data_IF_826648796200
#
_entry.id   IF_826648796200
#
_cell.length_a   1.000
_cell.length_b   1.000
_cell.length_c   1.000
_cell.angle_alpha   90.00
_cell.angle_beta   90.00
_cell.angle_gamma   90.00
#
_symmetry.space_group_name_H-M   'P 1'
#
loop_
_entity.id
_entity.type
_entity.pdbx_description
1 polymer ?
#
# COMPACT_ATOMS: atom_id res chain seq x y z
N UNK A 1 40.26 0.36 5.33
CA UNK A 1 39.19 1.10 6.25
C UNK A 1 38.76 0.56 7.21
N UNK A 2 39.00 0.90 8.48
CA UNK A 2 38.46 0.33 10.25
C UNK A 2 36.89 0.44 9.98
N UNK A 3 35.85 -0.39 10.34
CA UNK A 3 34.58 0.13 10.67
C UNK A 3 34.47 1.49 11.67
N UNK A 4 35.30 1.13 12.45
CA UNK A 4 35.67 2.99 13.35
C UNK A 4 35.73 3.96 13.06
N UNK A 5 36.21 3.89 12.23
CA UNK A 5 36.31 5.16 11.39
C UNK A 5 35.01 5.29 10.08
N UNK A 6 33.73 4.83 10.51
CA UNK A 6 32.77 4.78 9.51
C UNK A 6 32.10 6.11 9.38
N UNK A 7 31.83 6.49 10.73
CA UNK A 7 31.19 7.91 11.32
C UNK A 7 32.08 8.84 10.87
N UNK A 8 33.47 8.79 11.18
CA UNK A 8 34.02 10.02 11.05
C UNK A 8 34.08 10.24 9.32
N UNK A 9 34.18 9.25 8.89
CA UNK A 9 34.64 9.22 7.07
C UNK A 9 32.74 9.86 6.30
N UNK A 10 31.85 9.30 7.21
CA UNK A 10 30.29 9.44 6.90
C UNK A 10 30.48 11.33 6.77
N UNK A 11 30.84 12.28 8.45
CA UNK A 11 31.13 13.22 8.33
C UNK A 11 31.84 13.67 7.43
N UNK A 12 32.62 13.28 6.72
CA UNK A 12 33.71 14.24 5.65
C UNK A 12 33.00 14.31 4.83
N UNK A 13 32.02 13.42 4.14
CA UNK A 13 30.97 13.17 2.84
C UNK A 13 29.92 13.97 3.07
N UNK A 14 29.54 14.71 4.12
CA UNK A 14 28.29 15.88 4.74
C UNK A 14 27.58 14.95 4.90
N UNK A 15 27.22 13.50 4.95
CA UNK A 15 26.26 12.63 5.84
C UNK A 15 26.41 12.47 7.65
N UNK A 16 25.54 12.99 7.93
CA UNK A 16 25.19 12.91 9.53
C UNK A 16 24.05 11.48 9.49
N UNK A 17 24.53 10.58 10.41
CA UNK A 17 23.52 9.62 11.02
C UNK A 17 23.54 10.37 12.18
N UNK A 18 21.64 9.58 12.61
CA UNK A 18 21.24 9.87 13.88
C UNK A 18 21.28 8.23 14.20
N UNK A 19 21.68 8.22 15.50
CA UNK A 19 21.61 7.43 16.64
C UNK A 19 19.78 7.50 16.86
N UNK A 20 19.28 8.06 16.76
CA UNK A 20 17.66 8.18 17.22
C UNK A 20 16.92 7.12 15.82
N UNK A 21 16.43 6.27 15.81
CA UNK A 21 15.39 5.39 14.83
C UNK A 21 14.40 5.96 14.27
N UNK A 22 13.98 7.19 14.97
CA UNK A 22 12.30 7.70 14.82
C UNK A 22 13.25 9.01 13.20
N UNK A 23 14.08 9.49 13.53
CA UNK A 23 14.84 10.37 12.32
C UNK A 23 14.83 9.56 11.25
N UNK A 24 14.79 8.43 10.98
CA UNK A 24 14.86 7.96 9.69
C UNK A 24 13.24 7.86 9.42
N UNK A 25 12.45 7.00 9.97
CA UNK A 25 11.13 6.72 9.77
C UNK A 25 10.59 8.51 8.77
N UNK A 26 11.33 10.00 9.54
CA UNK A 26 10.80 10.93 8.70
C UNK A 26 11.02 11.23 7.63
N UNK A 27 12.52 10.15 7.78
CA UNK A 27 12.91 10.67 5.86
C UNK A 27 12.96 9.99 4.98
N UNK A 28 12.36 11.25 4.15
CA UNK A 28 11.76 10.42 2.96
C UNK A 28 12.35 10.76 1.70
N UNK A 29 12.50 9.65 0.74
CA UNK A 29 13.32 9.92 -0.26
C UNK A 29 12.34 9.88 -1.64
N UNK A 30 12.12 11.18 -2.21
CA UNK A 30 11.56 11.31 -3.50
C UNK A 30 11.93 10.33 -4.75
N UNK A 31 10.84 9.69 -5.52
CA UNK A 31 11.24 8.68 -6.63
C UNK A 31 10.58 9.33 -8.13
N UNK A 32 10.90 8.92 -8.63
CA UNK A 32 10.12 9.00 -10.19
C UNK A 32 10.68 7.83 -11.29
N UNK A 33 9.52 7.37 -11.87
CA UNK A 33 8.98 6.64 -12.62
C UNK A 33 9.00 6.63 -14.42
N UNK A 34 9.13 5.50 -15.11
CA UNK A 34 8.25 5.84 -16.13
C UNK A 34 6.83 5.08 -16.55
N UNK A 35 5.93 5.87 -16.36
CA UNK A 35 4.51 4.86 -15.85
C UNK A 35 4.41 3.63 -17.05
N UNK A 36 4.39 2.68 -16.84
CA UNK A 36 3.18 2.34 -18.11
C UNK A 36 1.71 2.43 -18.27
N UNK A 37 1.61 2.56 -19.34
CA UNK A 37 0.11 3.54 -20.08
C UNK A 37 -0.84 2.28 -20.49
N UNK A 38 -0.36 1.28 -19.55
CA UNK A 38 -1.25 -0.02 -19.86
C UNK A 38 -2.23 0.13 -18.27
N UNK A 39 -3.52 0.03 -18.34
CA UNK A 39 -4.69 0.16 -17.47
C UNK A 39 -4.60 -1.31 -16.27
N UNK A 40 -4.31 -2.30 -16.93
CA UNK A 40 -4.18 -3.59 -16.88
C UNK A 40 -3.05 -4.01 -16.20
N UNK A 41 -1.69 -3.39 -16.39
CA UNK A 41 -0.75 -3.21 -15.14
C UNK A 41 -0.39 -3.68 -14.04
N UNK A 42 0.48 -4.96 -13.65
CA UNK A 42 0.25 -4.40 -11.96
C UNK A 42 0.51 -3.22 -11.39
N UNK A 43 -0.63 -3.15 -10.28
CA UNK A 43 -0.56 -2.02 -9.59
C UNK A 43 0.91 -1.23 -9.64
N UNK A 44 0.85 -0.04 -9.57
CA UNK A 44 2.40 1.08 -9.14
C UNK A 44 2.90 0.72 -10.22
N UNK A 45 2.94 0.14 -11.33
CA UNK A 45 3.58 0.53 -12.39
C UNK A 45 2.97 1.10 -13.51
N UNK A 46 1.71 1.92 -12.97
CA UNK A 46 1.26 3.50 -13.84
C UNK A 46 1.77 4.48 -12.84
N UNK A 47 3.00 4.31 -11.66
CA UNK A 47 3.15 5.65 -11.10
C UNK A 47 4.21 6.64 -11.57
N UNK A 48 3.98 7.82 -11.86
CA UNK A 48 4.76 8.98 -12.38
C UNK A 48 5.92 9.01 -11.08
N UNK A 49 5.34 9.56 -9.57
CA UNK A 49 6.15 10.07 -8.60
C UNK A 49 6.00 9.61 -6.86
N UNK A 50 6.86 9.61 -6.43
CA UNK A 50 6.10 8.81 -5.01
C UNK A 50 7.27 9.20 -4.14
N UNK A 51 7.48 9.11 -3.06
CA UNK A 51 8.19 9.10 -1.77
C UNK A 51 7.94 8.12 -0.98
N UNK A 52 9.09 7.90 -0.05
CA UNK A 52 9.43 6.18 1.01
C UNK A 52 10.07 7.15 1.92
N UNK A 53 10.03 6.54 3.00
CA UNK A 53 10.99 6.29 4.44
C UNK A 53 11.67 5.02 4.32
N UNK A 54 10.91 4.02 3.40
CA UNK A 54 11.49 2.36 3.23
C UNK A 54 11.44 1.60 2.01
N UNK A 55 12.58 2.43 1.19
CA UNK A 55 13.22 2.05 0.48
C UNK A 55 12.84 0.64 -0.26
N UNK A 56 13.59 -0.32 0.53
CA UNK A 56 13.62 -1.83 0.53
C UNK A 56 12.33 -2.19 -0.04
N UNK A 57 11.42 -1.40 0.25
CA UNK A 57 9.73 -2.04 0.22
C UNK A 57 9.62 -2.17 -1.23
N UNK A 58 10.04 -1.03 -2.01
CA UNK A 58 9.77 -0.56 -3.29
C UNK A 58 10.21 -1.17 -4.28
N UNK A 59 11.72 -1.35 -4.04
CA UNK A 59 12.64 -1.90 -5.13
C UNK A 59 12.23 -3.46 -5.20
N UNK A 60 11.92 -4.13 -3.68
CA UNK A 60 10.86 -5.19 -3.75
C UNK A 60 10.16 -5.67 -4.80
N UNK A 61 9.20 -4.93 -4.64
CA UNK A 61 7.66 -4.63 -5.41
C UNK A 61 8.33 -4.89 -6.86
N UNK A 62 8.93 -3.57 -7.18
CA UNK A 62 9.23 -3.73 -8.65
C UNK A 62 9.99 -4.93 -9.14
N UNK A 63 11.04 -5.78 -8.55
CA UNK A 63 11.95 -6.34 -8.89
C UNK A 63 11.45 -7.99 -8.43
N UNK A 64 9.90 -8.05 -8.02
CA UNK A 64 9.55 -9.12 -7.42
C UNK A 64 10.43 -9.88 -6.72
N UNK A 65 10.95 -8.98 -5.79
CA UNK A 65 11.86 -9.59 -4.92
C UNK A 65 10.98 -9.68 -3.11
N UNK A 66 11.14 -10.78 -2.87
CA UNK A 66 10.19 -10.65 -1.65
C UNK A 66 11.16 -10.96 -0.05
N UNK A 67 12.45 -11.13 -0.13
CA UNK A 67 13.42 -11.34 0.95
C UNK A 67 12.71 -9.77 2.19
N UNK A 68 12.89 -8.63 1.82
CA UNK A 68 12.26 -7.82 2.63
C UNK A 68 10.95 -8.25 3.38
N UNK A 69 9.69 -8.73 2.49
CA UNK A 69 8.38 -8.75 3.46
C UNK A 69 8.78 -9.78 4.14
N UNK A 70 9.18 -11.20 3.91
CA UNK A 70 9.87 -12.16 4.65
C UNK A 70 10.25 -11.89 6.00
N UNK A 71 11.10 -11.02 6.03
CA UNK A 71 11.82 -10.52 7.10
C UNK A 71 10.36 -9.32 8.25
N UNK A 72 10.16 -8.72 7.52
CA UNK A 72 8.72 -8.14 8.21
C UNK A 72 7.84 -9.33 8.61
N UNK A 73 7.24 -9.90 7.60
CA UNK A 73 5.96 -11.42 8.33
C UNK A 73 6.70 -11.92 10.02
N UNK A 74 7.92 -12.49 9.14
CA UNK A 74 9.05 -12.87 10.19
C UNK A 74 8.54 -12.36 11.71
N UNK A 75 9.00 -11.02 11.87
CA UNK A 75 8.59 -10.20 13.15
C UNK A 75 7.36 -9.71 13.31
N UNK A 76 5.98 -10.38 12.37
CA UNK A 76 4.26 -10.03 12.80
C UNK A 76 3.96 -9.02 12.14
N UNK A 77 4.82 -8.25 11.27
CA UNK A 77 4.27 -7.16 10.64
C UNK A 77 3.54 -7.27 9.42
N UNK A 78 3.00 -6.74 8.84
CA UNK A 78 2.65 -6.73 7.05
C UNK A 78 2.77 -5.40 6.32
N UNK A 79 3.73 -5.14 5.32
CA UNK A 79 4.15 -4.15 4.65
C UNK A 79 2.24 -4.06 3.35
N UNK A 80 2.13 -3.14 3.13
CA UNK A 80 1.17 -2.79 1.81
C UNK A 80 0.77 -1.43 1.43
N UNK A 81 -0.34 -1.52 0.81
CA UNK A 81 -0.55 0.35 0.35
C UNK A 81 -1.99 -0.25 0.13
N UNK A 82 -2.58 0.52 -0.22
CA UNK A 82 -3.76 1.60 -0.37
C UNK A 82 -3.89 1.69 -1.92
N UNK A 83 -5.10 1.48 -2.85
CA UNK A 83 -4.67 2.00 -4.17
C UNK A 83 -6.45 2.43 -4.64
N UNK A 84 -6.51 3.94 -4.95
CA UNK A 84 -8.00 4.32 -5.47
C UNK A 84 -7.23 4.91 -6.63
N UNK A 85 -8.69 5.39 -7.16
CA UNK A 85 -8.42 6.32 -8.86
C UNK A 85 -8.57 7.24 -8.56
N UNK A 86 -8.02 8.31 -9.65
CA UNK A 86 -7.73 9.56 -9.49
C UNK A 86 -8.90 10.40 -10.32
N UNK A 87 -9.53 9.81 -10.93
CA UNK A 87 -10.46 10.00 -12.58
C UNK A 87 -11.14 11.25 -11.31
N UNK A 88 -11.83 10.64 -10.37
CA UNK A 88 -12.62 11.50 -9.77
C UNK A 88 -12.08 12.76 -8.84
N UNK A 89 -10.69 12.83 -8.78
CA UNK A 89 -10.21 13.94 -8.10
C UNK A 89 -9.15 14.79 -8.82
N UNK A 90 -9.33 14.01 -9.95
CA UNK A 90 -8.31 15.02 -11.15
C UNK A 90 -9.34 16.23 -12.12
N UNK A 91 -10.71 16.70 -11.29
CA UNK A 91 -11.56 17.19 -12.12
C UNK A 91 -11.05 18.87 -11.61
N UNK A 92 -11.22 19.59 -12.79
CA UNK A 92 -11.33 20.81 -12.37
C UNK A 92 -9.76 21.85 -11.46
N UNK A 93 -9.56 21.26 -10.70
CA UNK A 93 -8.58 22.37 -9.62
C UNK A 93 -7.52 21.71 -9.38
N UNK A 94 -6.59 20.15 -10.22
CA UNK A 94 -5.98 20.19 -10.80
C UNK A 94 -5.15 19.01 -9.32
N UNK A 95 -3.72 19.16 -9.02
CA UNK A 95 -3.38 18.31 -7.90
C UNK A 95 -3.83 18.16 -6.58
N UNK A 96 -4.32 19.36 -6.69
CA UNK A 96 -4.56 19.63 -4.75
C UNK A 96 -5.06 19.22 -4.43
N UNK A 97 -6.69 18.65 -4.99
CA UNK A 97 -7.36 17.14 -4.78
C UNK A 97 -7.25 16.10 -4.07
N UNK A 98 -5.98 15.99 -5.04
CA UNK A 98 -5.11 13.77 -4.87
C UNK A 98 -4.95 14.12 -3.22
N UNK A 99 -3.59 15.38 -2.98
CA UNK A 99 -3.00 15.90 -2.05
C UNK A 99 -3.76 15.69 -0.78
N UNK A 100 -5.53 16.91 -1.01
CA UNK A 100 -6.11 16.98 0.02
C UNK A 100 -6.89 15.29 0.50
N UNK A 101 -6.84 14.53 -0.29
CA UNK A 101 -7.37 13.25 -0.09
C UNK A 101 -6.77 12.61 0.39
N UNK A 102 -5.03 12.60 0.09
CA UNK A 102 -4.47 11.59 1.29
C UNK A 102 -4.26 11.99 2.16
N UNK A 103 -4.34 13.39 2.32
CA UNK A 103 -3.53 14.09 3.43
C UNK A 103 -5.08 13.87 4.70
N UNK A 104 -6.14 13.62 4.00
CA UNK A 104 -7.32 13.17 4.97
C UNK A 104 -7.08 11.46 5.49
N UNK A 105 -6.77 10.51 4.09
CA UNK A 105 -6.80 9.34 4.74
C UNK A 105 -5.89 8.90 5.30
N UNK A 106 -4.32 9.88 5.53
CA UNK A 106 -3.20 9.59 6.10
C UNK A 106 -3.30 9.86 7.76
N UNK A 107 -4.55 11.41 7.90
CA UNK A 107 -5.18 12.13 9.03
C UNK A 107 -5.95 10.09 9.79
N UNK A 108 -6.68 9.86 9.14
CA UNK A 108 -7.66 8.76 9.68
C UNK A 108 -6.50 7.62 10.02
N UNK A 109 -6.02 7.38 9.16
CA UNK A 109 -5.10 6.45 9.60
C UNK A 109 -3.97 6.54 10.98
N UNK A 110 -3.71 7.46 10.96
CA UNK A 110 -2.24 7.74 12.29
C UNK A 110 -3.18 8.76 13.00
N UNK A 111 -4.88 9.04 13.13
CA UNK A 111 -5.28 9.84 14.05
C UNK A 111 -5.42 8.65 14.81
N UNK A 112 -5.94 9.11 16.45
CA UNK A 112 -6.01 8.25 17.89
C UNK A 112 -5.37 7.38 18.18
N UNK A 113 -5.44 5.84 18.20
CA UNK A 113 -4.89 4.73 18.60
C UNK A 113 -4.21 4.25 16.93
N UNK A 114 -4.66 5.11 16.44
CA UNK A 114 -4.09 4.68 14.48
C UNK A 114 -2.39 4.42 13.96
N UNK A 115 -1.69 5.22 14.82
CA UNK A 115 -0.10 5.09 15.24
C UNK A 115 0.29 3.77 15.94
N UNK A 116 -0.88 2.98 16.67
CA UNK A 116 -0.33 2.03 17.10
C UNK A 116 -0.80 0.49 16.05
N UNK A 117 -1.07 1.06 15.53
CA UNK A 117 -1.83 -0.16 14.38
C UNK A 117 -0.80 0.08 13.44
N UNK A 118 -0.70 1.13 12.14
CA UNK A 118 0.24 1.02 11.47
C UNK A 118 1.33 2.04 11.65
N UNK A 119 2.69 2.43 10.69
CA UNK A 119 3.30 3.99 10.17
C UNK A 119 3.23 3.74 9.20
N UNK A 120 2.92 5.14 8.35
CA UNK A 120 2.77 5.60 7.45
C UNK A 120 4.33 5.20 6.43
N UNK A 121 4.81 4.85 5.72
CA UNK A 121 5.93 4.65 4.91
C UNK A 121 6.04 5.69 3.35
N UNK A 122 5.14 6.15 3.19
CA UNK A 122 4.89 7.08 1.91
C UNK A 122 3.88 6.61 1.13
N UNK A 123 4.19 7.15 0.02
CA UNK A 123 2.98 6.72 -1.36
C UNK A 123 3.45 7.50 -2.38
N UNK A 124 2.64 7.27 -3.54
CA UNK A 124 2.95 7.96 -4.63
C UNK A 124 1.68 8.16 -5.86
N UNK A 125 2.26 8.60 -6.57
CA UNK A 125 0.96 9.56 -7.71
C UNK A 125 1.17 8.50 -9.04
N UNK A 126 0.20 7.67 -9.82
CA UNK A 126 0.60 6.94 -10.86
C UNK A 126 -0.47 8.12 -11.99
N UNK A 127 -0.84 7.09 -12.82
CA UNK A 127 -1.06 7.84 -14.41
C UNK A 127 -2.80 7.52 -13.75
N UNK A 128 -3.07 6.36 -12.98
CA UNK A 128 -4.48 5.99 -13.02
C UNK A 128 -5.27 5.83 -11.57
N UNK A 129 -3.93 5.74 -11.04
CA UNK A 129 -4.06 5.62 -9.11
C UNK A 129 -3.26 6.74 -8.23
N UNK A 130 -3.96 6.65 -7.29
CA UNK A 130 -3.16 6.95 -6.22
C UNK A 130 -2.73 5.85 -4.77
N UNK A 131 -1.72 6.10 -4.40
CA UNK A 131 -0.88 5.05 -3.47
C UNK A 131 -1.04 5.22 -2.01
N UNK A 132 -1.26 4.90 -0.98
CA UNK A 132 -0.54 5.28 -0.03
C UNK A 132 -0.06 4.13 0.75
N UNK A 133 1.39 3.91 1.47
CA UNK A 133 2.09 3.11 2.00
C UNK A 133 2.00 2.80 3.10
N UNK A 134 1.80 1.54 3.67
CA UNK A 134 2.04 1.58 5.35
C UNK A 134 2.91 0.23 5.68
N UNK A 135 3.03 -0.05 6.55
CA UNK A 135 3.56 -1.05 7.45
C UNK A 135 2.78 -1.15 8.53
N UNK A 136 2.00 -2.37 9.11
CA UNK A 136 0.90 -2.28 10.08
C UNK A 136 1.26 -3.69 11.22
N UNK A 137 0.85 -3.41 11.97
CA UNK A 137 1.28 -4.60 13.11
C UNK A 137 0.13 -5.00 13.36
N UNK A 138 -1.23 -4.56 13.26
CA UNK A 138 -2.54 -4.76 13.20
C UNK A 138 -3.29 -4.86 11.74
N UNK A 139 -3.28 -5.81 10.55
CA UNK A 139 -3.76 -5.46 9.68
C UNK A 139 -5.08 -5.38 9.60
N UNK A 140 -5.36 -5.97 10.44
CA UNK A 140 -6.90 -6.29 10.38
C UNK A 140 -7.75 -5.24 10.71
N UNK A 141 -7.33 -4.15 11.65
CA UNK A 141 -7.70 -2.88 12.26
C UNK A 141 -7.20 -1.85 10.93
N UNK A 142 -5.90 -1.82 10.83
CA UNK A 142 -5.65 -1.12 9.31
C UNK A 142 -6.78 -0.99 8.73
N UNK A 143 -7.15 -2.38 7.98
CA UNK A 143 -7.88 -2.51 6.47
C UNK A 143 -9.49 -1.95 7.24
N UNK A 144 -10.33 -2.07 8.50
CA UNK A 144 -10.89 -1.70 9.20
C UNK A 144 -11.39 0.20 8.95
N UNK A 145 -10.16 0.67 9.44
CA UNK A 145 -10.32 1.92 9.21
C UNK A 145 -10.50 2.51 7.97
N UNK A 146 -9.43 1.75 7.13
CA UNK A 146 -9.13 2.03 5.44
C UNK A 146 -10.54 2.17 4.74
N UNK A 147 -10.99 1.05 5.17
CA UNK A 147 -13.15 0.43 4.51
C UNK A 147 -13.67 1.57 4.98
N UNK A 148 -13.95 2.33 6.27
CA UNK A 148 -14.69 2.90 6.84
C UNK A 148 -14.40 4.16 5.67
N UNK A 149 -13.30 4.70 6.11
CA UNK A 149 -12.80 5.68 5.52
C UNK A 149 -13.42 6.04 3.76
N UNK A 150 -13.22 5.25 2.98
CA UNK A 150 -13.76 5.15 1.65
C UNK A 150 -14.76 4.84 1.80
N UNK A 151 -15.66 3.66 2.22
CA UNK A 151 -17.04 4.51 2.47
C UNK A 151 -17.61 5.81 2.38
N UNK A 152 -17.21 6.53 2.95
CA UNK A 152 -17.48 7.47 3.60
C UNK A 152 -17.55 8.90 2.21
N UNK A 153 -16.26 8.01 0.98
CA UNK A 153 -16.17 9.07 -0.22
C UNK A 153 -16.91 8.37 -1.43
N UNK A 154 -16.18 9.73 -2.32
CA UNK A 154 -17.13 9.33 -3.30
C UNK A 154 -16.66 8.73 -4.73
N UNK A 155 -14.93 8.30 -4.06
CA UNK A 155 -14.15 7.37 -4.47
C UNK A 155 -14.96 5.90 -5.47
N UNK A 156 -14.77 5.63 -6.58
CA UNK A 156 -15.74 4.41 -6.99
C UNK A 156 -14.94 3.46 -6.19
N UNK A 157 -14.03 2.97 -5.98
CA UNK A 157 -13.13 1.66 -5.61
C UNK A 157 -11.80 1.65 -4.92
N UNK A 158 -11.78 1.08 -3.87
CA UNK A 158 -10.62 1.16 -3.54
C UNK A 158 -9.96 -0.52 -2.65
N UNK A 159 -8.72 -0.61 -3.36
CA UNK A 159 -7.73 -1.94 -1.99
C UNK A 159 -6.93 -1.56 -1.95
N UNK A 160 -6.64 -3.17 -1.02
CA UNK A 160 -5.41 -3.17 -0.14
C UNK A 160 -4.68 -4.01 -0.84
N UNK A 161 -3.51 -3.91 -0.74
CA UNK A 161 -2.49 -4.98 -1.74
C UNK A 161 -0.94 -4.73 -0.87
N UNK A 162 -0.42 -6.17 -0.68
CA UNK A 162 0.81 -6.33 0.05
C UNK A 162 1.89 -5.89 -0.95
N UNK A 163 2.97 -5.27 -0.18
CA UNK A 163 4.35 -5.38 -1.52
C UNK A 163 5.39 -6.49 -2.25
N UNK A 164 4.24 -7.56 -1.64
CA UNK A 164 4.39 -8.67 -2.84
C UNK A 164 3.38 -8.84 -4.04
N UNK A 165 4.47 -8.73 -4.96
CA UNK A 165 4.21 -8.27 -6.51
C UNK A 165 2.43 -9.43 -6.54
N UNK A 166 3.35 -11.09 -6.55
CA UNK A 166 2.14 -12.00 -6.85
C UNK A 166 0.97 -12.36 -6.20
N UNK A 167 0.51 -11.21 -5.22
CA UNK A 167 -0.67 -11.31 -4.27
C UNK A 167 -1.70 -11.32 -4.84
N UNK A 168 -2.60 -11.22 -4.30
CA UNK A 168 -3.59 -10.93 -4.77
C UNK A 168 -4.83 -9.47 -3.52
N UNK A 169 -5.56 -8.90 -4.36
CA UNK A 169 -6.19 -8.08 -3.68
C UNK A 169 -7.08 -7.93 -2.90
N UNK A 170 -7.26 -7.18 -1.79
CA UNK A 170 -8.39 -6.96 -1.10
C UNK A 170 -9.38 -5.90 -1.58
N UNK A 171 -10.50 -6.06 -1.62
CA UNK A 171 -11.15 -5.08 -1.63
C UNK A 171 -11.90 -3.97 -0.57
N UNK A 172 -11.63 -3.15 -0.58
CA UNK A 172 -12.25 -2.01 0.49
C UNK A 172 -13.53 -1.48 0.12
N UNK A 173 -13.38 -0.97 -0.94
CA UNK A 173 -14.95 -0.65 -1.97
C UNK A 173 -15.02 -1.11 -3.01
N UNK A 174 -16.09 -1.40 -3.37
CA UNK A 174 -16.40 -1.35 -5.00
C UNK A 174 -17.68 -0.60 -5.17
N UNK A 175 -17.48 -0.09 -6.78
CA UNK A 175 -18.53 0.49 -7.73
C UNK A 175 -20.05 0.02 -7.52
N UNK A 176 -20.96 0.52 -7.00
CA UNK A 176 -22.26 0.30 -6.94
C UNK A 176 -22.80 -0.03 -8.17
N UNK A 177 -23.14 -1.05 -9.27
CA UNK A 177 -23.38 -1.00 -10.28
C UNK A 177 -24.83 -1.05 -10.41
N UNK A 178 -25.24 -0.81 -9.47
CA UNK A 178 -26.27 -0.88 -9.35
C UNK A 178 -27.58 -2.28 -9.49
N UNK A 179 -26.92 -3.47 -10.09
CA UNK A 179 -27.13 -5.00 -10.41
C UNK A 179 -27.09 -5.49 -8.63
N UNK A 180 -28.85 -5.48 -8.04
CA UNK A 180 -29.07 -6.15 -7.06
C UNK A 180 -28.68 -7.88 -7.63
N UNK A 181 -27.47 -8.30 -7.54
CA UNK A 181 -27.08 -9.79 -7.37
C UNK A 181 -27.63 -10.18 -6.15
N UNK A 182 -29.27 -11.05 -6.64
CA UNK A 182 -29.28 -11.85 -5.19
C UNK A 182 -28.46 -13.19 -5.01
N UNK A 183 -28.28 -12.97 -4.15
CA UNK A 183 -27.68 -14.15 -3.83
C UNK A 183 -27.94 -15.74 -4.49
N UNK A 184 -27.03 -16.20 -5.30
CA UNK A 184 -26.87 -17.06 -6.06
C UNK A 184 -25.44 -17.96 -5.47
N UNK A 185 -26.09 -19.32 -4.95
CA UNK A 185 -24.47 -19.99 -4.67
C UNK A 185 -24.02 -19.96 -6.18
N UNK A 186 -22.99 -19.47 -6.59
CA UNK A 186 -22.99 -20.01 -8.21
C UNK A 186 -21.10 -20.50 -8.14
N UNK A 187 -21.16 -21.81 -8.73
CA UNK A 187 -19.40 -22.56 -9.30
C UNK A 187 -19.39 -21.64 -9.62
N UNK A 188 -17.68 -21.01 -9.09
CA UNK A 188 -16.51 -20.59 -9.65
C UNK A 188 -16.78 -20.89 -11.52
N UNK A 189 -17.01 -19.25 -11.94
CA UNK A 189 -16.86 -19.55 -13.70
C UNK A 189 -15.46 -19.24 -14.15
N UNK A 190 -14.25 -20.74 -14.37
CA UNK A 190 -13.07 -20.45 -14.49
C UNK A 190 -12.74 -19.87 -15.66
N UNK A 191 -13.66 -18.26 -16.00
CA UNK A 191 -13.35 -17.79 -17.42
C UNK A 191 -12.67 -16.33 -16.86
N UNK A 192 -12.42 -15.70 -15.65
CA UNK A 192 -11.85 -14.43 -15.37
C UNK A 192 -10.25 -14.53 -15.09
N UNK A 193 -9.67 -14.11 -16.59
CA UNK A 193 -8.80 -13.59 -16.98
C UNK A 193 -8.30 -12.77 -16.31
N UNK A 194 -7.35 -12.66 -15.50
CA UNK A 194 -6.54 -11.39 -14.77
C UNK A 194 -6.72 -10.51 -13.35
N UNK A 195 -7.41 -10.38 -12.49
CA UNK A 195 -7.29 -9.71 -11.87
C UNK A 195 -8.40 -10.56 -10.50
N UNK A 196 -8.24 -11.41 -9.71
CA UNK A 196 -9.28 -12.07 -8.47
C UNK A 196 -9.42 -11.03 -7.88
N UNK A 197 -10.16 -10.31 -7.93
CA UNK A 197 -10.73 -9.41 -6.79
C UNK A 197 -11.52 -10.13 -5.62
N UNK A 198 -11.05 -10.00 -4.14
CA UNK A 198 -11.82 -11.04 -3.39
C UNK A 198 -12.41 -9.78 -2.71
N UNK A 199 -13.67 -10.03 -2.55
CA UNK A 199 -14.30 -8.64 -1.77
C UNK A 199 -13.82 -8.77 -0.37
N UNK A 200 -13.48 -7.68 0.40
CA UNK A 200 -13.65 -7.69 2.37
C UNK A 200 -14.52 -7.77 2.65
N UNK A 201 -14.62 -9.49 3.28
CA UNK A 201 -15.65 -9.12 4.19
C UNK A 201 -15.25 -9.95 5.66
N UNK A 202 -15.64 -10.27 6.84
CA UNK A 202 -15.35 -10.39 8.21
C UNK A 202 -15.10 -12.02 7.59
N UNK A 203 -15.95 -13.15 6.85
CA UNK A 203 -15.50 -14.24 6.23
C UNK A 203 -14.03 -14.63 5.61
N UNK A 204 -13.98 -13.88 4.63
CA UNK A 204 -12.73 -13.47 3.28
C UNK A 204 -11.52 -13.23 4.26
N UNK A 205 -11.77 -12.39 5.31
CA UNK A 205 -10.42 -12.21 5.96
C UNK A 205 -9.53 -12.95 6.66
N UNK A 206 -10.30 -13.99 7.25
CA UNK A 206 -9.75 -14.95 7.91
C UNK A 206 -8.73 -15.68 6.84
N UNK A 207 -9.14 -16.15 5.81
CA UNK A 207 -9.09 -16.99 4.51
C UNK A 207 -7.98 -16.44 3.85
N UNK A 208 -7.67 -15.02 3.61
CA UNK A 208 -6.93 -14.02 3.21
C UNK A 208 -5.83 -13.96 4.29
N UNK A 209 -5.91 -13.93 5.25
CA UNK A 209 -4.39 -14.41 6.48
C UNK A 209 -3.76 -15.48 6.66
N UNK A 210 -4.52 -16.47 6.58
CA UNK A 210 -4.54 -17.82 6.35
C UNK A 210 -3.59 -18.65 5.17
N UNK A 211 -3.86 -17.76 3.66
CA UNK A 211 -3.24 -17.59 2.74
C UNK A 211 -1.96 -17.21 2.91
N UNK A 212 -2.09 -15.70 3.94
CA UNK A 212 -0.30 -15.02 4.47
C UNK A 212 0.11 -16.14 5.17
N UNK A 213 -0.20 -16.75 6.34
CA UNK A 213 0.43 -17.76 6.88
C UNK A 213 1.21 -18.64 6.10
N UNK A 214 0.16 -19.48 4.43
CA UNK A 214 1.19 -20.67 4.11
C UNK A 214 2.27 -20.06 3.11
N UNK A 215 2.14 -19.03 2.70
CA UNK A 215 3.26 -17.99 2.20
C UNK A 215 4.63 -18.28 2.75
N UNK A 216 4.22 -18.61 4.75
CA UNK A 216 5.74 -17.88 5.30
C UNK A 216 6.49 -19.07 5.44
N UNK A 217 4.89 -20.46 5.20
CA UNK A 217 5.94 -21.73 4.76
C UNK A 217 6.69 -22.26 4.20
N UNK A 218 6.62 -22.10 2.73
CA UNK A 218 7.07 -22.04 1.89
C UNK A 218 8.83 -21.52 1.19
#
# INVERSE_FOLDING_TARGET
FLLSQLPDKLREQGLELSTDPEAYLESYLGYKMEPKQDPDADWRLDVMAGSTCCVPLINGYLNADNDFMDDLHADGAVAGFFCYPLDTLREEEGSQKIFDFRDKLEEVLTGGDGSEVLTLTGGATGLYCGYVDFIAWDIQEALNMAKEFFEGTDIPWAIFHTFRREAGSVSLKQQDDGTETENQDDELDETLTGMDYIPYTQQNAEAFFAQLEQWNDE
#
